data_IF_497164187489
#
_entry.id   IF_497164187489
#
_cell.length_a   1.000
_cell.length_b   1.000
_cell.length_c   1.000
_cell.angle_alpha   90.00
_cell.angle_beta   90.00
_cell.angle_gamma   90.00
#
_symmetry.space_group_name_H-M   'P 1'
#
loop_
_entity.id
_entity.type
_entity.pdbx_description
1 polymer ?
#
# COMPACT_ATOMS: atom_id res chain seq x y z
N UNK A 1 -10.33 28.35 -20.05
CA UNK A 1 -9.20 27.96 -19.95
C UNK A 1 -8.79 27.52 -19.16
N UNK A 2 -7.84 25.92 -18.81
CA UNK A 2 -7.40 25.46 -18.27
C UNK A 2 -6.05 25.64 -18.12
N UNK A 3 -5.51 26.66 -17.43
CA UNK A 3 -3.72 27.46 -17.19
C UNK A 3 -3.02 25.89 -16.82
N UNK A 4 -1.93 25.47 -17.30
CA UNK A 4 -1.10 24.51 -17.06
C UNK A 4 -0.57 24.42 -15.72
N UNK A 5 -0.93 23.34 -14.23
CA UNK A 5 -0.46 23.89 -12.95
C UNK A 5 1.02 22.96 -13.26
N UNK A 6 2.38 23.91 -13.21
CA UNK A 6 3.13 23.62 -13.03
C UNK A 6 3.07 22.11 -11.66
N UNK A 7 4.16 21.48 -12.27
CA UNK A 7 4.68 19.94 -11.73
C UNK A 7 6.25 20.59 -10.73
N UNK A 8 6.21 21.36 -9.92
CA UNK A 8 7.08 21.57 -9.19
C UNK A 8 7.33 20.85 -7.99
N UNK A 9 8.49 20.23 -8.05
CA UNK A 9 9.03 19.29 -6.67
C UNK A 9 8.31 18.05 -5.85
N UNK A 10 7.16 17.35 -6.31
CA UNK A 10 7.25 16.27 -5.54
C UNK A 10 7.40 14.59 -6.41
N UNK A 11 8.62 14.04 -5.97
CA UNK A 11 9.05 12.73 -6.73
C UNK A 11 8.38 11.62 -6.11
N UNK A 12 7.63 11.55 -4.99
CA UNK A 12 6.67 10.56 -4.61
C UNK A 12 5.59 9.87 -6.07
N UNK A 13 6.04 8.63 -6.31
CA UNK A 13 4.50 8.19 -6.78
C UNK A 13 4.01 7.19 -5.93
N UNK A 14 3.32 6.82 -5.77
CA UNK A 14 2.87 5.60 -5.36
C UNK A 14 1.79 5.06 -5.92
N UNK A 15 2.10 4.31 -6.67
CA UNK A 15 0.85 3.49 -7.99
C UNK A 15 0.46 2.45 -7.72
N UNK A 16 -0.52 2.59 -6.47
CA UNK A 16 -0.80 1.53 -5.50
C UNK A 16 -2.81 1.64 -6.37
N UNK A 17 -3.59 0.29 -5.71
CA UNK A 17 -4.65 0.20 -5.97
C UNK A 17 -5.19 0.98 -4.60
N UNK A 18 -4.36 0.77 -3.65
CA UNK A 18 -4.74 0.76 -1.90
C UNK A 18 -5.14 2.75 -1.77
N UNK A 19 -6.05 3.03 -2.20
CA UNK A 19 -6.13 4.62 -1.83
C UNK A 19 -5.09 5.27 -0.73
N UNK A 20 -4.32 6.08 -0.61
CA UNK A 20 -3.47 6.87 0.17
C UNK A 20 -3.28 8.11 0.35
N UNK A 21 -3.62 9.02 1.56
CA UNK A 21 -3.57 9.75 1.68
C UNK A 21 -2.12 10.73 1.97
N UNK A 22 -1.16 11.45 0.77
CA UNK A 22 0.08 11.63 0.70
C UNK A 22 0.08 12.75 1.83
N UNK A 23 -0.01 13.36 2.82
CA UNK A 23 0.12 14.47 3.29
C UNK A 23 -1.33 15.80 3.11
N UNK A 24 -1.96 15.29 1.95
CA UNK A 24 -3.25 16.50 1.81
C UNK A 24 -2.93 16.14 0.14
N UNK A 25 -2.24 15.29 -0.40
CA UNK A 25 -1.95 15.57 -2.40
C UNK A 25 -2.20 14.17 -2.17
N UNK A 26 -3.13 13.85 -3.37
CA UNK A 26 -3.52 12.28 -4.06
C UNK A 26 -2.52 12.21 -5.02
N UNK A 27 -1.67 10.66 -5.43
CA UNK A 27 -0.99 10.82 -6.76
C UNK A 27 -2.46 10.46 -7.60
N UNK A 28 -2.36 11.40 -8.61
CA UNK A 28 -3.58 11.28 -10.31
C UNK A 28 -2.96 10.33 -10.99
N UNK A 29 -1.26 9.92 -10.97
CA UNK A 29 -1.13 8.80 -11.74
C UNK A 29 -1.29 7.52 -11.49
N UNK A 30 -1.99 7.38 -9.88
CA UNK A 30 -2.45 6.15 -9.19
C UNK A 30 -3.83 6.36 -9.38
N UNK A 31 -4.32 5.09 -8.63
CA UNK A 31 -6.00 4.75 -8.62
C UNK A 31 -6.19 5.71 -7.66
N UNK A 32 -5.80 6.44 -7.02
CA UNK A 32 -6.16 7.70 -6.57
C UNK A 32 -6.95 8.29 -7.34
N UNK A 33 -6.14 9.06 -8.07
CA UNK A 33 -6.44 9.65 -9.72
C UNK A 33 -7.91 8.95 -10.58
N UNK A 34 -7.99 8.19 -10.13
CA UNK A 34 -8.99 7.29 -10.70
C UNK A 34 -9.93 6.07 -9.91
N UNK A 35 -10.95 7.25 -9.32
CA UNK A 35 -11.39 6.65 -8.34
C UNK A 35 -12.78 5.80 -8.70
N UNK A 36 -13.46 6.69 -9.53
CA UNK A 36 -14.97 5.94 -9.44
C UNK A 36 -14.64 4.70 -10.52
N UNK A 37 -12.87 4.07 -11.32
CA UNK A 37 -13.19 3.22 -11.44
C UNK A 37 -12.39 2.19 -10.37
N UNK A 38 -11.89 2.60 -9.17
CA UNK A 38 -11.35 1.56 -8.34
C UNK A 38 -12.56 1.18 -7.75
N UNK A 39 -13.46 2.08 -7.68
CA UNK A 39 -14.76 1.94 -6.46
C UNK A 39 -15.60 0.99 -7.67
N UNK A 40 -15.46 0.48 -8.93
CA UNK A 40 -16.35 -0.24 -10.47
C UNK A 40 -15.57 -1.62 -9.70
N UNK A 41 -14.35 -1.84 -9.60
CA UNK A 41 -13.49 -2.97 -9.70
C UNK A 41 -13.90 -2.98 -8.27
N UNK A 42 -14.07 -2.67 -6.95
CA UNK A 42 -14.55 -3.36 -5.00
C UNK A 42 -15.74 -3.85 -5.82
N UNK A 43 -16.56 -2.29 -6.36
CA UNK A 43 -18.09 -2.94 -6.06
C UNK A 43 -18.79 -4.50 -7.10
N UNK A 44 -17.83 -4.56 -8.61
CA UNK A 44 -17.78 -5.80 -9.48
C UNK A 44 -17.19 -7.01 -8.19
N UNK A 45 -15.91 -7.21 -7.43
CA UNK A 45 -15.34 -8.10 -6.63
C UNK A 45 -16.59 -8.52 -5.64
N UNK A 46 -17.31 -7.26 -5.05
CA UNK A 46 -18.04 -7.58 -3.51
C UNK A 46 -19.52 -7.81 -4.24
N UNK A 47 -20.21 -7.67 -5.16
CA UNK A 47 -21.47 -7.99 -5.83
C UNK A 47 -21.38 -9.24 -6.17
N UNK A 48 -20.49 -10.02 -6.72
CA UNK A 48 -20.30 -11.52 -7.45
C UNK A 48 -19.57 -12.43 -6.63
N UNK A 49 -19.29 -11.75 -4.89
CA UNK A 49 -18.76 -12.87 -4.08
C UNK A 49 -17.69 -13.13 -4.44
N UNK A 50 -17.01 -12.49 -5.15
CA UNK A 50 -15.23 -13.29 -5.57
C UNK A 50 -14.30 -13.69 -4.29
N UNK A 51 -14.03 -14.46 -3.89
CA UNK A 51 -12.75 -14.37 -2.90
C UNK A 51 -11.30 -14.80 -3.00
N UNK A 52 -10.57 -14.51 -2.23
CA UNK A 52 -9.48 -14.72 -2.56
C UNK A 52 -8.45 -13.91 -3.58
N UNK A 53 -8.88 -12.83 -2.91
CA UNK A 53 -8.28 -11.47 -3.91
C UNK A 53 -6.87 -11.05 -3.66
N UNK A 54 -6.30 -11.09 -4.54
CA UNK A 54 -4.79 -10.75 -4.79
C UNK A 54 -4.97 -9.58 -5.91
N UNK A 55 -4.20 -8.03 -5.88
CA UNK A 55 -3.96 -7.19 -6.57
C UNK A 55 -1.96 -7.13 -6.29
N UNK A 56 -1.76 -7.05 -7.33
CA UNK A 56 -0.01 -6.79 -7.64
C UNK A 56 0.17 -5.56 -8.19
N UNK A 57 0.94 -4.51 -7.38
CA UNK A 57 1.44 -3.24 -8.34
C UNK A 57 2.93 -3.74 -7.93
N UNK A 58 3.49 -2.29 -8.34
CA UNK A 58 4.72 -1.65 -8.83
C UNK A 58 4.58 -0.29 -8.82
N UNK A 59 5.91 0.26 -9.86
CA UNK A 59 6.44 1.41 -9.90
C UNK A 59 6.62 2.83 -8.89
N UNK A 60 6.20 2.39 -7.68
CA UNK A 60 6.24 3.20 -6.44
C UNK A 60 7.56 3.17 -6.13
N UNK A 61 8.58 2.38 -6.85
CA UNK A 61 9.78 1.96 -6.42
C UNK A 61 9.71 1.75 -4.54
N UNK A 62 8.70 1.31 -3.89
CA UNK A 62 8.02 0.98 -2.55
C UNK A 62 7.78 -0.22 -2.36
N UNK A 63 8.31 -0.98 -1.42
CA UNK A 63 7.48 -2.34 -0.85
C UNK A 63 6.38 -1.51 -0.04
N UNK A 64 4.97 -2.18 -0.50
CA UNK A 64 4.10 -2.23 0.85
C UNK A 64 2.92 -3.61 0.78
N UNK A 65 2.63 -3.95 1.80
CA UNK A 65 1.10 -4.67 1.68
C UNK A 65 0.42 -3.55 2.29
N UNK A 66 -1.28 -3.69 1.72
CA UNK A 66 -2.20 -3.97 2.40
C UNK A 66 -3.34 -4.16 2.02
N UNK A 67 -4.10 -4.48 2.85
CA UNK A 67 -5.28 -5.24 2.82
C UNK A 67 -6.62 -4.11 1.71
N UNK A 68 -7.47 -5.02 1.32
CA UNK A 68 -8.38 -4.02 -0.09
C UNK A 68 -9.37 -3.88 0.85
N UNK A 69 -9.68 -2.35 1.73
CA UNK A 69 -11.04 -2.10 1.91
C UNK A 69 -11.72 -0.72 0.96
N UNK A 70 -12.75 -0.58 1.49
CA UNK A 70 -13.61 0.21 1.66
C UNK A 70 -13.39 1.09 2.62
N UNK A 71 -12.72 2.40 1.95
CA UNK A 71 -12.48 3.16 2.76
C UNK A 71 -12.90 4.24 2.63
N UNK A 72 -14.52 4.83 3.49
CA UNK A 72 -15.01 5.94 3.13
C UNK A 72 -13.80 7.67 2.73
N UNK A 73 -13.86 8.27 2.32
CA UNK A 73 -13.32 9.61 1.98
C UNK A 73 -13.81 10.41 3.71
N UNK A 74 -12.59 10.17 4.43
CA UNK A 74 -12.55 11.06 5.42
C UNK A 74 -12.66 12.48 5.57
N UNK A 75 -12.80 13.27 4.19
CA UNK A 75 -12.78 14.58 3.89
C UNK A 75 -13.16 14.87 2.62
N UNK A 76 -14.46 15.85 2.09
CA UNK A 76 -14.45 16.19 0.88
C UNK A 76 -13.15 16.71 0.29
N UNK A 77 -13.10 16.80 -1.20
CA UNK A 77 -12.14 17.31 -2.19
C UNK A 77 -12.25 18.74 -1.97
N UNK A 78 -10.66 18.98 -1.58
CA UNK A 78 -9.65 20.44 -1.20
C UNK A 78 -10.58 21.41 -2.32
N UNK A 79 -10.41 22.52 -2.16
CA UNK A 79 -10.93 23.65 -3.37
C UNK A 79 -10.29 23.31 -5.00
N UNK A 80 -8.95 22.44 -4.65
CA UNK A 80 -8.21 22.74 -5.74
C UNK A 80 -8.75 21.11 -6.99
N UNK A 81 -9.19 20.42 -6.33
CA UNK A 81 -9.71 19.12 -6.29
C UNK A 81 -11.27 18.38 -6.84
N UNK A 82 -12.03 19.73 -7.83
CA UNK A 82 -12.86 20.01 -7.89
C UNK A 82 -13.82 18.99 -8.87
N UNK A 83 -12.83 18.04 -9.33
CA UNK A 83 -12.97 16.72 -10.26
C UNK A 83 -13.62 15.64 -9.84
N UNK A 84 -13.19 15.58 -8.51
CA UNK A 84 -13.74 13.86 -7.81
C UNK A 84 -14.89 14.41 -7.07
N UNK A 85 -15.53 13.09 -7.53
CA UNK A 85 -16.83 12.65 -7.12
C UNK A 85 -16.92 13.06 -5.46
N UNK A 86 -17.92 13.61 -4.85
CA UNK A 86 -18.44 13.66 -3.24
C UNK A 86 -18.14 12.01 -2.99
N UNK A 87 -17.71 12.22 -1.37
CA UNK A 87 -17.80 11.05 -0.64
C UNK A 87 -19.64 10.18 -1.20
N UNK A 88 -19.43 9.18 -1.41
CA UNK A 88 -20.51 8.25 -1.71
C UNK A 88 -21.19 8.07 -0.14
N UNK A 89 -22.41 8.74 -0.12
CA UNK A 89 -22.69 9.08 1.21
C UNK A 89 -23.82 7.72 1.93
N UNK A 90 -23.55 6.61 1.44
CA UNK A 90 -23.97 5.18 1.66
C UNK A 90 -22.41 4.26 1.79
N UNK A 91 -21.38 4.91 1.41
CA UNK A 91 -20.46 3.87 1.77
C UNK A 91 -19.64 3.98 3.32
N UNK A 92 -20.38 2.86 3.82
CA UNK A 92 -19.94 2.73 5.33
C UNK A 92 -18.35 2.16 5.38
N UNK A 93 -17.30 2.45 6.37
CA UNK A 93 -16.24 1.81 6.74
C UNK A 93 -16.91 0.24 7.30
N UNK A 94 -16.54 -0.81 6.58
CA UNK A 94 -16.42 -2.13 6.92
C UNK A 94 -15.66 -2.56 7.27
N UNK A 95 -14.16 -1.97 7.64
CA UNK A 95 -12.96 -2.54 7.76
C UNK A 95 -12.53 -2.43 9.11
N UNK A 96 -11.89 -3.41 9.69
CA UNK A 96 -11.24 -2.78 11.01
C UNK A 96 -9.89 -3.13 11.27
N UNK A 97 -8.87 -2.10 11.01
CA UNK A 97 -8.15 -1.82 10.70
C UNK A 97 -6.91 -2.50 12.06
N UNK A 98 -7.75 -3.02 13.63
CA UNK A 98 -7.19 -4.20 14.56
C UNK A 98 -6.97 -5.12 13.95
N UNK A 99 -7.69 -6.17 13.32
CA UNK A 99 -8.39 -7.10 12.67
C UNK A 99 -8.15 -8.02 11.56
N UNK A 100 -8.20 -6.41 10.74
CA UNK A 100 -8.64 -6.65 9.02
C UNK A 100 -10.08 -7.49 8.72
N UNK A 101 -10.41 -7.37 9.25
CA UNK A 101 -12.07 -7.10 9.42
C UNK A 101 -12.61 -6.71 8.48
N UNK A 102 -13.71 -7.23 7.04
CA UNK A 102 -14.15 -6.36 6.10
C UNK A 102 -13.24 -6.00 4.71
N UNK A 103 -11.57 -6.76 5.34
CA UNK A 103 -11.02 -6.66 4.24
C UNK A 103 -11.58 -7.48 2.82
N UNK A 104 -11.22 -6.98 1.82
CA UNK A 104 -12.11 -7.76 0.34
C UNK A 104 -10.92 -8.62 -0.29
N UNK A 105 -9.41 -7.97 0.12
CA UNK A 105 -8.32 -8.89 -0.30
C UNK A 105 -7.55 -8.17 -0.28
N UNK A 106 -6.02 -8.35 -0.53
CA UNK A 106 -4.74 -7.83 -0.52
C UNK A 106 -4.11 -7.44 -1.72
N UNK A 107 -3.07 -6.67 -1.80
CA UNK A 107 -2.36 -5.66 -2.47
C UNK A 107 -0.92 -5.95 -1.58
N UNK A 108 -0.04 -6.25 -3.02
CA UNK A 108 1.31 -6.89 -2.44
C UNK A 108 2.09 -5.55 -3.72
N UNK A 109 2.47 -4.55 -3.09
CA UNK A 109 3.06 -3.56 -4.16
C UNK A 109 4.92 -3.88 -4.10
N UNK A 110 5.78 -4.09 -4.93
CA UNK A 110 6.86 -4.17 -4.92
C UNK A 110 7.54 -3.35 -5.41
N UNK A 111 8.95 -3.05 -4.69
CA UNK A 111 9.94 -2.35 -4.77
C UNK A 111 10.72 -2.08 -6.24
N UNK A 112 11.04 -1.42 -7.05
CA UNK A 112 12.18 -1.47 -7.93
C UNK A 112 13.17 -2.20 -7.99
N UNK A 113 13.51 -3.00 -9.19
CA UNK A 113 14.81 -3.81 -9.37
C UNK A 113 15.67 -2.91 -8.39
N UNK A 114 16.06 -1.54 -9.80
CA UNK A 114 17.19 -0.99 -9.42
C UNK A 114 17.49 0.52 -8.90
N UNK A 115 15.93 1.09 -9.70
CA UNK A 115 15.49 2.39 -9.48
C UNK A 115 15.21 3.08 -8.38
N UNK A 116 15.60 4.54 -7.98
CA UNK A 116 15.86 4.78 -6.74
C UNK A 116 14.62 4.92 -5.86
N UNK A 117 15.01 4.51 -4.42
CA UNK A 117 13.22 5.54 -3.97
C UNK A 117 12.65 6.42 -4.07
N UNK A 118 11.49 6.58 -4.04
CA UNK A 118 11.07 8.30 -3.96
C UNK A 118 11.20 9.43 -2.85
N UNK A 119 11.72 8.37 -2.00
CA UNK A 119 12.32 9.51 -0.91
C UNK A 119 13.88 10.31 -1.36
N UNK A 120 14.35 9.23 -2.20
CA UNK A 120 15.42 9.73 -3.03
C UNK A 120 16.42 8.92 -2.78
N UNK A 121 17.82 9.11 -3.69
CA UNK A 121 18.66 8.38 -4.12
C UNK A 121 19.57 7.69 -2.45
N UNK A 122 19.66 6.78 -2.53
CA UNK A 122 20.18 6.08 -1.42
C UNK A 122 19.87 6.27 -0.07
N UNK A 123 18.49 6.33 0.23
CA UNK A 123 17.93 6.66 1.61
C UNK A 123 17.79 5.66 2.32
N UNK A 124 18.55 5.94 3.66
CA UNK A 124 19.29 4.73 4.22
C UNK A 124 17.39 4.34 5.63
N UNK A 125 17.93 3.00 5.56
CA UNK A 125 16.86 2.45 6.00
C UNK A 125 15.64 3.10 7.42
N UNK A 126 16.94 3.16 8.48
CA UNK A 126 15.99 4.55 9.68
C UNK A 126 15.76 5.76 9.01
N UNK A 127 16.02 6.26 8.27
CA UNK A 127 15.41 7.85 7.52
C UNK A 127 14.20 7.08 7.13
N UNK A 128 14.15 6.61 5.91
CA UNK A 128 12.97 5.91 5.40
C UNK A 128 11.96 5.74 6.14
N UNK A 129 11.80 4.61 7.41
CA UNK A 129 11.10 4.61 8.17
C UNK A 129 10.75 5.39 8.99
N UNK A 130 11.32 6.50 9.21
CA UNK A 130 10.92 7.86 10.04
C UNK A 130 9.85 8.43 9.32
N UNK A 131 9.81 8.47 7.73
CA UNK A 131 8.85 8.87 6.73
C UNK A 131 7.59 8.32 7.00
N UNK A 132 7.78 6.87 6.67
CA UNK A 132 6.45 5.86 6.59
C UNK A 132 6.12 5.78 7.66
N UNK A 133 6.38 5.91 8.80
CA UNK A 133 5.67 5.72 10.20
C UNK A 133 5.14 7.46 10.13
N UNK A 134 5.51 8.54 10.01
CA UNK A 134 5.09 9.81 9.65
C UNK A 134 3.62 9.71 8.91
N UNK A 135 3.63 8.54 7.92
CA UNK A 135 2.96 8.90 6.64
C UNK A 135 1.85 7.79 7.48
N UNK A 136 2.11 6.57 7.62
CA UNK A 136 1.15 5.82 8.54
C UNK A 136 -0.15 6.51 9.39
N UNK A 137 1.15 7.37 10.64
CA UNK A 137 0.52 8.29 11.54
C UNK A 137 -0.61 9.02 11.28
N UNK A 138 -0.48 9.61 9.48
CA UNK A 138 -1.70 10.72 9.26
C UNK A 138 -2.89 10.59 8.91
N UNK A 139 -3.55 11.63 9.52
CA UNK A 139 -4.88 11.52 8.70
C UNK A 139 -5.21 10.96 7.62
N UNK A 140 -6.33 10.08 7.51
CA UNK A 140 -6.88 9.50 6.11
C UNK A 140 -5.85 8.64 5.74
N UNK A 141 -4.74 8.07 6.67
CA UNK A 141 -4.59 6.53 6.24
C UNK A 141 -4.38 5.48 7.31
N UNK A 142 -5.93 5.99 7.84
CA UNK A 142 -5.94 5.41 9.10
C UNK A 142 -6.44 3.98 8.83
N UNK A 143 -6.56 3.37 7.37
CA UNK A 143 -6.85 2.30 7.23
C UNK A 143 -6.41 2.10 5.54
N UNK A 144 -6.42 0.61 4.98
CA UNK A 144 -5.61 -0.16 5.16
C UNK A 144 -4.20 -0.75 5.00
N UNK A 145 -3.18 0.05 5.57
CA UNK A 145 -1.71 -0.30 5.53
C UNK A 145 -1.78 -1.11 6.32
N UNK A 146 -0.70 -2.65 6.05
CA UNK A 146 -0.20 -3.67 6.98
C UNK A 146 1.19 -3.01 7.03
N UNK A 147 2.24 -2.65 5.87
CA UNK A 147 3.58 -2.41 6.12
C UNK A 147 4.39 -2.18 5.15
N UNK A 148 5.35 -1.11 4.94
CA UNK A 148 6.17 -0.66 4.35
C UNK A 148 7.20 -0.25 3.94
N UNK A 149 8.67 -0.65 3.09
CA UNK A 149 9.52 -0.31 3.35
C UNK A 149 10.20 0.46 2.00
N UNK A 150 10.77 1.47 1.72
CA UNK A 150 11.31 2.19 1.38
C UNK A 150 12.49 2.32 0.49
N UNK A 151 13.72 1.81 1.62
CA UNK A 151 14.98 1.68 1.36
C UNK A 151 15.66 1.04 0.73
N UNK A 152 15.20 -0.28 0.62
CA UNK A 152 16.06 -1.68 -0.63
C UNK A 152 15.29 -1.69 -1.85
N UNK A 153 16.30 -1.78 -2.43
CA UNK A 153 15.72 -2.53 -3.85
C UNK A 153 15.66 -3.96 -3.91
N UNK A 154 14.77 -4.94 -4.71
CA UNK A 154 15.11 -6.21 -4.62
C UNK A 154 13.53 -6.52 -5.71
N UNK A 155 12.81 -7.83 -4.90
CA UNK A 155 11.51 -7.93 -5.71
C UNK A 155 11.03 -8.77 -4.42
N UNK A 156 9.53 -9.26 -4.99
CA UNK A 156 9.29 -10.06 -4.21
C UNK A 156 8.99 -11.65 -4.68
N UNK A 157 8.44 -12.80 -4.29
CA UNK A 157 7.97 -13.98 -4.31
C UNK A 157 6.53 -14.38 -4.12
N UNK A 158 5.78 -14.52 -4.48
CA UNK A 158 4.05 -15.29 -4.43
C UNK A 158 4.47 -17.17 -4.15
N UNK A 159 4.23 -17.97 -2.80
CA UNK A 159 4.24 -19.51 -2.89
C UNK A 159 2.70 -19.49 -2.65
N UNK A 160 2.08 -20.42 -3.67
CA UNK A 160 0.32 -20.42 -3.97
C UNK A 160 0.35 -21.63 -3.85
N UNK A 161 -0.75 -22.00 -2.87
CA UNK A 161 -1.01 -23.36 -2.52
C UNK A 161 -3.08 -23.37 -2.12
N UNK A 162 -3.66 -24.44 -2.06
CA UNK A 162 -5.31 -24.13 -2.21
C UNK A 162 -5.36 -23.82 -0.75
N UNK A 163 -4.43 -23.91 0.27
CA UNK A 163 -5.32 -23.15 1.39
C UNK A 163 -4.12 -21.49 1.87
N UNK A 164 -3.64 -21.68 0.88
CA UNK A 164 -2.22 -20.31 1.52
C UNK A 164 -1.68 -19.86 0.57
N UNK A 165 -1.73 -18.86 0.79
CA UNK A 165 -0.57 -17.55 -0.16
C UNK A 165 0.72 -17.38 0.75
N UNK A 166 1.81 -17.07 0.59
CA UNK A 166 2.93 -16.76 0.93
C UNK A 166 3.43 -15.40 -0.28
N UNK A 167 3.65 -14.15 0.52
CA UNK A 167 4.24 -13.37 -0.31
C UNK A 167 5.13 -13.20 0.90
N UNK A 168 6.81 -13.11 0.05
CA UNK A 168 8.23 -13.29 0.41
C UNK A 168 8.54 -12.19 0.17
N UNK A 169 9.32 -10.72 0.85
CA UNK A 169 9.87 -9.74 0.23
C UNK A 169 11.82 -10.25 0.32
N UNK A 170 12.27 -10.11 -1.03
CA UNK A 170 13.33 -9.72 -0.81
C UNK A 170 14.33 -8.61 -0.83
N UNK A 171 14.75 -7.96 0.11
CA UNK A 171 16.26 -7.08 -0.17
C UNK A 171 17.32 -6.88 -0.79
N UNK A 172 17.83 -6.53 -1.58
CA UNK A 172 19.08 -6.58 -2.32
C UNK A 172 20.10 -5.43 -1.58
N UNK A 173 21.13 -6.44 -1.29
CA UNK A 173 22.41 -5.34 -0.21
C UNK A 173 22.92 -4.66 -1.41
N UNK A 174 22.81 -4.96 -2.78
CA UNK A 174 23.82 -4.23 -3.65
C UNK A 174 22.91 -4.35 -4.75
N UNK A 175 23.04 -3.37 -5.57
CA UNK A 175 22.05 -3.17 -7.00
C UNK A 175 22.76 -2.54 -7.93
N UNK A 176 24.06 -2.00 -7.50
CA UNK A 176 25.05 -1.31 -8.48
C UNK A 176 25.87 -2.48 -8.98
N UNK A 177 25.94 -3.69 -9.07
CA UNK A 177 26.72 -4.69 -9.60
C UNK A 177 25.49 -6.06 -9.62
N UNK A 178 25.99 -7.40 -10.39
CA UNK A 178 25.13 -8.22 -10.54
C UNK A 178 25.77 -9.12 -9.40
N UNK A 179 24.79 -10.01 -8.27
CA UNK A 179 25.07 -10.39 -7.41
C UNK A 179 23.94 -11.35 -6.92
N UNK A 180 23.58 -12.11 -6.19
CA UNK A 180 22.71 -13.02 -5.74
C UNK A 180 22.31 -12.47 -3.54
N UNK A 181 23.08 -11.62 -3.55
CA UNK A 181 23.22 -11.11 -1.72
C UNK A 181 22.09 -10.42 -1.56
N UNK A 182 20.83 -11.11 -0.86
CA UNK A 182 19.76 -10.95 -0.63
C UNK A 182 19.25 -10.94 0.51
N UNK A 183 18.77 -10.84 1.38
CA UNK A 183 18.34 -11.51 2.74
C UNK A 183 16.10 -10.90 2.22
N UNK A 184 15.35 -11.84 3.27
CA UNK A 184 13.54 -11.94 3.22
C UNK A 184 14.12 -10.70 4.67
N UNK A 185 13.39 -9.29 3.67
CA UNK A 185 13.21 -8.27 4.70
C UNK A 185 11.57 -8.54 5.39
N UNK A 186 10.97 -9.18 4.96
CA UNK A 186 9.76 -9.23 5.34
C UNK A 186 8.53 -10.41 4.82
N UNK A 187 7.69 -11.12 5.27
CA UNK A 187 6.43 -12.25 4.79
C UNK A 187 5.33 -12.25 5.47
N UNK A 188 4.43 -11.87 4.42
CA UNK A 188 3.15 -12.11 4.44
C UNK A 188 2.53 -13.87 4.18
N UNK A 189 1.56 -13.78 5.25
CA UNK A 189 0.71 -15.32 4.94
C UNK A 189 -0.73 -14.70 4.43
N UNK A 190 -1.73 -15.26 3.47
CA UNK A 190 -2.80 -15.23 3.33
C UNK A 190 -3.37 -16.75 3.52
N UNK A 191 -4.57 -16.56 4.16
CA UNK A 191 -5.51 -18.28 4.74
C UNK A 191 -6.40 -17.78 3.33
N UNK A 192 -6.63 -19.41 2.53
CA UNK A 192 -8.18 -19.12 2.14
C UNK A 192 -9.23 -18.85 2.86
N UNK A 193 -9.96 -17.95 2.06
CA UNK A 193 -11.53 -17.32 2.67
C UNK A 193 -11.14 -16.29 3.43
N UNK A 194 -9.71 -15.79 3.95
CA UNK A 194 -9.63 -14.81 4.97
C UNK A 194 -9.96 -13.26 3.90
N UNK A 195 -9.19 -13.42 2.92
CA UNK A 195 -8.94 -12.12 2.16
C UNK A 195 -8.38 -10.70 2.72
N UNK A 196 -7.28 -11.49 3.76
CA UNK A 196 -6.53 -10.20 4.81
C UNK A 196 -5.40 -10.93 4.72
N UNK A 197 -4.33 -9.99 5.10
CA UNK A 197 -2.91 -10.57 5.66
C UNK A 197 -3.27 -11.31 7.24
N UNK A 198 -2.72 -12.85 7.28
CA UNK A 198 -2.66 -13.60 8.38
C UNK A 198 -2.15 -12.53 9.90
N UNK A 199 -3.49 -12.52 10.92
CA UNK A 199 -3.24 -11.74 11.92
C UNK A 199 -2.12 -13.13 12.93
N UNK A 200 -1.06 -12.20 13.42
CA UNK A 200 -0.42 -11.12 13.69
C UNK A 200 0.06 -10.64 12.39
N UNK A 201 0.00 -9.88 11.60
CA UNK A 201 0.90 -9.29 10.37
C UNK A 201 1.96 -9.39 10.52
N UNK A 202 2.50 -10.31 9.61
CA UNK A 202 3.91 -10.77 9.64
C UNK A 202 4.50 -11.51 11.01
N UNK A 203 3.68 -11.82 11.69
CA UNK A 203 3.94 -12.55 13.16
C UNK A 203 4.90 -11.32 14.33
N UNK A 204 4.05 -10.08 13.62
CA UNK A 204 4.90 -9.23 14.11
C UNK A 204 6.34 -7.99 14.36
N UNK A 205 7.14 -9.34 13.25
CA UNK A 205 8.54 -8.59 12.88
C UNK A 205 8.48 -8.85 11.76
N UNK A 206 9.74 -7.80 11.38
CA UNK A 206 10.05 -7.84 9.88
C UNK A 206 11.65 -7.25 9.67
N UNK A 207 12.33 -7.86 9.10
CA UNK A 207 14.37 -7.54 9.01
C UNK A 207 14.10 -6.09 8.71
N UNK A 208 13.31 -5.49 7.55
CA UNK A 208 13.56 -4.47 7.21
C UNK A 208 11.68 -3.61 6.77
N UNK A 209 11.81 -1.97 7.23
CA UNK A 209 10.49 -1.53 6.69
C UNK A 209 9.47 -1.09 8.33
N UNK A 210 8.70 -0.65 8.00
CA UNK A 210 7.79 -0.41 9.12
C UNK A 210 5.88 -1.17 9.29
N UNK A 211 5.77 -1.73 10.09
CA UNK A 211 4.79 -2.39 10.42
C UNK A 211 3.70 -1.42 10.93
N UNK A 212 2.39 -1.12 10.68
CA UNK A 212 1.37 -0.48 10.55
C UNK A 212 0.99 -0.44 12.31
N UNK A 213 0.73 -2.13 12.71
CA UNK A 213 0.77 -1.97 14.40
C UNK A 213 1.87 -1.76 15.11
N UNK A 214 2.64 -1.04 14.89
CA UNK A 214 4.00 -0.27 15.53
C UNK A 214 3.82 0.75 15.63
N UNK A 215 3.19 1.46 14.92
CA UNK A 215 2.96 3.07 14.59
C UNK A 215 1.74 3.60 15.15
N UNK A 216 0.47 2.80 14.84
CA UNK A 216 -0.73 2.80 15.87
C UNK A 216 -1.19 1.73 16.73
N UNK A 217 -1.71 2.78 17.82
CA UNK A 217 -2.00 1.48 18.42
C UNK A 217 -3.32 0.91 18.64
N UNK A 218 -3.38 0.03 17.83
CA UNK A 218 -4.47 -1.04 17.59
C UNK A 218 -5.32 -1.83 18.74
N UNK A 219 -5.25 -1.30 19.83
CA UNK A 219 -5.35 -2.11 21.19
C UNK A 219 -6.70 -1.36 21.94
#
# INVERSE_FOLDING_TARGET
MCTSLELDESHSQWIVFTQLNESGRFDLDAWNGYRADRARVLDHLQQNNITDKVILAGDSHANCVFDLARTPLSSPPSTRNRCLPPPDPNETASYDPATGDGALGVEFAGTAVTSTSAFGPGIALAAADQIITALVAAPGNEQPWQWSEESYRGFFTLTINPGTMMATYYAMENVSNANTNSFAGAQFVVNAGENKSQWPVAGRSVQAGVLESSVVNVW
#
